data_IF_508480688805
#
_entry.id   IF_508480688805
#
_cell.length_a   1.000
_cell.length_b   1.000
_cell.length_c   1.000
_cell.angle_alpha   90.00
_cell.angle_beta   90.00
_cell.angle_gamma   90.00
#
_symmetry.space_group_name_H-M   'P 1'
#
loop_
_entity.id
_entity.type
_entity.pdbx_description
1 polymer ?
#
# COMPACT_ATOMS: atom_id res chain seq x y z
N UNK A 1 -0.01 -2.89 -21.68
CA UNK A 1 0.62 -2.27 -20.19
C UNK A 1 1.02 -3.36 -19.52
N UNK A 2 2.02 -3.52 -18.70
CA UNK A 2 1.90 -4.51 -17.72
C UNK A 2 0.89 -4.50 -16.66
N UNK A 3 0.45 -4.82 -15.87
CA UNK A 3 -0.57 -4.44 -14.11
C UNK A 3 0.67 -4.70 -13.76
N UNK A 4 0.98 -4.10 -12.63
CA UNK A 4 2.12 -4.18 -10.88
C UNK A 4 1.28 -4.36 -9.99
N UNK A 5 1.29 -5.15 -9.28
CA UNK A 5 0.99 -5.23 -7.68
C UNK A 5 1.75 -4.22 -7.51
N UNK A 6 1.43 -3.42 -6.13
CA UNK A 6 1.83 -1.92 -6.10
C UNK A 6 1.33 -1.93 -4.59
N UNK A 7 2.52 -1.47 -3.58
CA UNK A 7 2.23 -1.21 -2.43
C UNK A 7 2.03 0.10 -1.75
N UNK A 8 1.23 0.74 -1.39
CA UNK A 8 1.38 2.19 -0.91
C UNK A 8 1.76 2.40 0.78
N UNK A 9 2.40 2.75 1.56
CA UNK A 9 2.49 3.37 2.91
C UNK A 9 1.63 4.77 3.10
N UNK A 10 1.05 4.53 3.83
CA UNK A 10 0.25 5.91 4.19
C UNK A 10 -0.72 6.47 3.42
N UNK A 11 -1.39 5.80 2.70
CA UNK A 11 -2.46 6.13 2.05
C UNK A 11 -3.88 6.55 2.75
N UNK A 12 -3.99 7.03 3.82
CA UNK A 12 -5.09 7.48 4.40
C UNK A 12 -5.39 8.82 4.09
N UNK A 13 -4.78 9.99 3.67
CA UNK A 13 -4.98 10.66 3.26
C UNK A 13 -4.23 11.82 2.30
N UNK A 14 -4.15 12.73 1.57
CA UNK A 14 -3.09 13.36 0.99
C UNK A 14 -2.57 12.92 -0.05
N UNK A 15 -1.61 13.17 -0.18
CA UNK A 15 -0.64 12.24 -1.31
C UNK A 15 -1.14 10.82 -1.38
N UNK A 16 -0.41 9.99 -0.40
CA UNK A 16 -0.74 8.62 -0.37
C UNK A 16 -2.45 8.40 -1.03
N UNK A 17 -2.95 8.78 -0.47
CA UNK A 17 -4.53 8.16 -1.27
C UNK A 17 -4.67 8.76 -2.88
N UNK A 18 -4.05 10.09 -2.93
CA UNK A 18 -4.26 10.20 -4.39
C UNK A 18 -3.58 9.79 -5.15
N UNK A 19 -2.24 9.18 -4.92
CA UNK A 19 -1.32 8.28 -5.64
C UNK A 19 -2.07 7.08 -6.06
N UNK A 20 -2.49 6.39 -4.56
CA UNK A 20 -3.67 5.10 -5.13
C UNK A 20 -4.31 5.49 -5.61
N UNK A 21 -5.15 6.06 -5.68
CA UNK A 21 -6.08 6.36 -6.84
C UNK A 21 -5.94 6.68 -7.94
N UNK A 22 -4.69 7.08 -8.24
CA UNK A 22 -4.25 7.41 -9.70
C UNK A 22 -3.94 6.07 -10.22
N UNK A 23 -3.40 5.12 -9.67
CA UNK A 23 -2.25 3.97 -10.18
C UNK A 23 -3.74 3.50 -10.68
N UNK A 24 -4.25 2.98 -9.56
CA UNK A 24 -5.50 1.87 -9.65
C UNK A 24 -6.48 2.45 -10.50
N UNK A 25 -6.44 3.33 -10.84
CA UNK A 25 -7.45 3.98 -12.31
C UNK A 25 -6.56 3.50 -13.64
N UNK A 26 -5.26 3.43 -13.57
CA UNK A 26 -4.15 3.27 -14.74
C UNK A 26 -4.83 1.54 -15.10
N UNK A 27 -5.34 0.52 -13.84
CA UNK A 27 -5.23 -0.77 -13.95
C UNK A 27 -4.33 -1.57 -13.40
N UNK A 28 -3.51 -0.86 -12.52
CA UNK A 28 -2.72 -1.33 -11.66
C UNK A 28 -3.31 -2.07 -10.52
N UNK A 29 -2.82 -3.02 -10.05
CA UNK A 29 -3.69 -3.77 -8.46
C UNK A 29 -2.69 -3.02 -7.32
N UNK A 30 -3.46 -2.17 -6.44
CA UNK A 30 -2.97 -1.53 -5.86
C UNK A 30 -3.35 -1.96 -4.42
N UNK A 31 -2.32 -2.30 -3.56
CA UNK A 31 -2.68 -2.13 -1.83
C UNK A 31 -2.41 -0.94 -1.17
N UNK A 32 -3.33 -0.47 -1.09
CA UNK A 32 -3.57 1.29 0.29
C UNK A 32 -3.11 1.06 1.22
N UNK A 33 -2.51 0.98 2.13
CA UNK A 33 -1.95 0.83 3.34
C UNK A 33 -2.17 1.96 4.52
N UNK A 34 -2.72 2.15 5.23
CA UNK A 34 -2.83 2.63 6.27
C UNK A 34 -3.10 2.01 7.72
N UNK A 35 -2.42 2.54 8.90
CA UNK A 35 -2.44 2.35 10.31
C UNK A 35 -3.88 2.12 10.67
N UNK A 36 -4.28 1.28 11.70
CA UNK A 36 -5.74 1.19 12.09
C UNK A 36 -7.20 1.30 10.84
N UNK A 37 -6.74 1.04 9.88
CA UNK A 37 -8.06 1.36 9.09
C UNK A 37 -9.61 0.75 9.90
N UNK A 38 -9.32 0.34 10.76
CA UNK A 38 -10.43 -0.13 11.48
C UNK A 38 -11.03 0.52 12.80
N UNK A 39 -10.11 1.03 13.04
CA UNK A 39 -9.60 2.03 14.08
C UNK A 39 -9.80 3.70 13.63
N UNK A 40 -8.71 4.45 13.96
CA UNK A 40 -9.06 5.52 14.09
C UNK A 40 -8.69 6.16 13.10
N UNK A 41 -8.54 5.70 11.53
CA UNK A 41 -8.61 5.64 10.10
C UNK A 41 -9.37 5.36 9.77
N UNK A 42 -10.88 4.98 9.95
CA UNK A 42 -11.91 3.76 10.27
C UNK A 42 -12.57 4.89 8.95
N UNK A 43 -12.63 6.08 8.97
CA UNK A 43 -13.78 6.94 7.86
C UNK A 43 -12.92 7.54 7.11
N UNK A 44 -11.27 7.29 7.01
CA UNK A 44 -10.66 7.43 5.79
C UNK A 44 -10.15 6.41 4.81
N UNK A 45 -10.83 5.45 5.64
CA UNK A 45 -10.75 4.13 5.22
C UNK A 45 -12.16 3.67 4.26
N UNK A 46 -13.03 3.88 4.79
CA UNK A 46 -14.27 4.00 4.44
C UNK A 46 -14.37 4.72 3.10
N UNK A 47 -13.87 5.96 3.18
CA UNK A 47 -14.06 6.64 1.73
C UNK A 47 -13.43 6.49 0.66
N UNK A 48 -12.02 5.74 1.15
CA UNK A 48 -10.95 5.43 -0.18
C UNK A 48 -11.92 3.90 -0.94
N UNK A 49 -11.86 3.31 0.18
CA UNK A 49 -12.99 2.23 -0.11
C UNK A 49 -13.80 2.33 -1.27
N UNK A 50 -14.77 3.39 -0.46
CA UNK A 50 -16.16 3.82 -1.23
C UNK A 50 -15.63 4.37 -2.89
N UNK A 51 -14.88 5.16 -2.83
CA UNK A 51 -14.26 5.62 -4.37
C UNK A 51 -13.69 4.83 -4.80
N UNK A 52 -12.97 3.42 -4.56
CA UNK A 52 -12.45 2.38 -5.49
C UNK A 52 -13.90 1.61 -5.20
N UNK A 53 -15.11 1.20 -5.02
CA UNK A 53 -16.24 1.02 -5.23
C UNK A 53 -16.77 1.93 -6.67
N UNK A 54 -16.91 2.91 -6.28
CA UNK A 54 -17.40 3.63 -7.13
C UNK A 54 -17.32 3.38 -8.48
N UNK A 55 -15.78 3.43 -8.27
CA UNK A 55 -14.76 3.49 -9.84
C UNK A 55 -14.62 2.15 -10.61
N UNK A 56 -14.86 1.03 -9.84
CA UNK A 56 -14.67 -0.31 -9.96
C UNK A 56 -12.85 -0.29 -10.11
N UNK A 57 -12.14 -0.03 -9.35
CA UNK A 57 -10.96 -0.04 -9.07
C UNK A 57 -10.00 -1.43 -8.42
N UNK A 58 -8.93 -2.12 -9.30
CA UNK A 58 -8.35 -3.01 -8.09
C UNK A 58 -7.60 -2.33 -6.98
N UNK A 59 -8.32 -1.26 -5.57
CA UNK A 59 -7.47 -1.01 -5.23
C UNK A 59 -8.35 -1.72 -3.88
N UNK A 60 -7.02 -2.52 -3.02
CA UNK A 60 -7.48 -2.93 -1.68
C UNK A 60 -6.79 -2.44 -0.51
N UNK A 61 -7.59 -2.03 0.87
CA UNK A 61 -6.98 -1.16 1.54
C UNK A 61 -6.25 -2.52 2.49
N UNK A 62 -5.65 -2.46 3.30
CA UNK A 62 -4.82 -2.94 4.23
C UNK A 62 -4.13 -2.28 5.13
N UNK A 63 -4.29 -3.17 6.55
CA UNK A 63 -3.58 -2.56 7.85
C UNK A 63 -1.60 -2.14 7.53
N UNK A 64 -0.82 -1.33 7.33
CA UNK A 64 -0.04 -1.39 7.99
C UNK A 64 0.69 -0.37 8.74
N UNK A 65 1.44 -0.39 9.47
CA UNK A 65 2.37 0.68 10.14
C UNK A 65 3.66 -0.08 10.54
N UNK A 66 4.25 1.52 9.57
CA UNK A 66 5.37 1.14 9.36
C UNK A 66 6.58 1.10 10.22
N UNK A 67 5.89 1.04 11.39
CA UNK A 67 7.42 1.37 12.63
C UNK A 67 6.84 -0.07 13.31
N UNK A 68 6.31 -1.11 12.84
CA UNK A 68 6.30 -2.15 13.50
C UNK A 68 6.64 -3.31 12.73
N UNK A 69 7.76 -3.83 13.04
CA UNK A 69 8.21 -4.94 11.80
C UNK A 69 6.99 -6.24 11.65
N UNK A 70 6.14 -6.53 12.77
CA UNK A 70 5.34 -7.57 12.42
C UNK A 70 3.82 -7.06 12.07
N UNK A 71 3.79 -5.73 11.99
CA UNK A 71 2.39 -5.50 11.10
C UNK A 71 3.44 -5.13 9.66
N UNK A 72 4.39 -4.76 9.22
CA UNK A 72 4.93 -5.21 7.89
C UNK A 72 5.36 -6.43 7.24
N UNK A 73 5.32 -7.43 8.53
CA UNK A 73 5.51 -8.55 7.94
C UNK A 73 4.05 -9.59 7.36
N UNK A 74 3.40 -9.09 8.61
CA UNK A 74 1.80 -9.30 8.06
C UNK A 74 0.81 -8.98 6.60
N UNK A 75 1.72 -8.10 6.31
CA UNK A 75 0.99 -6.87 4.90
C UNK A 75 2.17 -7.68 3.90
N UNK A 76 3.12 -7.98 4.08
CA UNK A 76 3.77 -8.75 2.89
C UNK A 76 3.36 -9.81 2.65
N UNK A 77 3.52 -10.63 3.89
CA UNK A 77 2.72 -11.61 3.56
C UNK A 77 1.40 -12.24 3.17
N UNK A 78 0.60 -11.17 3.82
CA UNK A 78 -0.81 -11.59 3.07
C UNK A 78 -0.79 -10.72 1.25
N UNK A 79 -0.11 -9.82 0.86
CA UNK A 79 0.01 -9.47 -0.62
C UNK A 79 1.00 -10.82 -1.12
N UNK A 80 1.47 -11.04 -0.57
CA UNK A 80 2.33 -12.60 -1.08
C UNK A 80 1.09 -13.89 -1.79
N UNK A 81 0.53 -13.79 -0.73
CA UNK A 81 -0.13 -15.24 -0.67
C UNK A 81 -1.61 -14.73 -1.59
N UNK A 82 -2.01 -13.62 -2.18
CA UNK A 82 -2.95 -13.25 -2.45
C UNK A 82 -2.72 -12.80 -4.04
N UNK A 83 -1.40 -12.08 -4.01
CA UNK A 83 -1.45 -11.61 -5.10
C UNK A 83 0.02 -12.43 -5.65
N UNK A 84 0.82 -13.10 -5.33
CA UNK A 84 1.70 -13.34 -5.46
C UNK A 84 3.31 -12.81 -5.49
N UNK A 85 2.85 -11.45 -5.57
CA UNK A 85 4.10 -10.45 -5.88
C UNK A 85 4.01 -9.18 -5.43
N UNK A 86 5.30 -8.47 -4.81
CA UNK A 86 5.06 -7.31 -5.45
C UNK A 86 6.10 -6.41 -6.05
N UNK A 87 5.57 -5.79 -7.08
CA UNK A 87 6.72 -5.11 -7.84
C UNK A 87 6.89 -3.74 -7.63
N UNK A 88 5.94 -3.07 -7.15
CA UNK A 88 6.62 -1.74 -6.31
C UNK A 88 6.21 -1.14 -5.24
N UNK A 89 7.00 -0.45 -4.54
CA UNK A 89 6.94 -0.17 -3.31
C UNK A 89 6.92 1.55 -3.52
N UNK A 90 5.71 2.06 -3.03
CA UNK A 90 5.44 3.78 -3.14
C UNK A 90 5.72 3.86 -1.28
N UNK A 91 6.72 4.61 -0.90
CA UNK A 91 6.76 4.43 0.59
C UNK A 91 6.27 6.36 0.52
N UNK A 92 4.97 6.40 1.37
CA UNK A 92 4.57 7.69 1.32
C UNK A 92 4.25 8.00 3.18
N UNK A 93 5.20 6.86 3.93
CA UNK A 93 4.87 6.96 5.28
C UNK A 93 6.29 8.27 5.92
N UNK A 94 6.66 9.11 4.85
CA UNK A 94 7.53 10.06 5.55
C UNK A 94 8.94 8.69 6.05
N UNK A 95 9.36 9.50 7.01
CA UNK A 95 10.95 8.94 7.95
C UNK A 95 10.72 7.56 8.39
N UNK A 96 9.88 6.48 7.76
CA UNK A 96 10.15 5.28 7.79
C UNK A 96 10.64 4.04 6.75
N UNK A 97 11.52 5.10 6.21
CA UNK A 97 11.89 4.54 4.83
C UNK A 97 12.82 2.61 5.28
N UNK A 98 13.44 3.50 6.23
CA UNK A 98 14.01 2.17 6.41
C UNK A 98 13.77 1.23 7.25
N UNK A 99 12.68 1.21 8.00
CA UNK A 99 11.66 0.01 8.06
C UNK A 99 11.43 -0.49 7.56
N UNK A 100 10.30 0.36 6.57
CA UNK A 100 9.75 -0.32 5.72
C UNK A 100 10.81 -1.54 4.43
N UNK A 101 11.90 -0.98 3.83
CA UNK A 101 12.68 -1.71 3.01
C UNK A 101 13.07 -3.09 4.15
N UNK A 102 13.30 -2.77 5.13
CA UNK A 102 14.07 -3.85 6.36
C UNK A 102 12.97 -4.97 6.09
N UNK A 103 11.39 -4.71 6.14
CA UNK A 103 10.78 -5.26 6.34
C UNK A 103 10.17 -6.52 5.24
N UNK A 104 11.13 -6.24 3.92
CA UNK A 104 10.71 -7.38 3.05
C UNK A 104 12.04 -7.84 2.30
N UNK A 105 11.52 -9.17 1.58
CA UNK A 105 12.89 -9.62 1.11
C UNK A 105 12.76 -9.69 -0.17
N UNK A 106 13.90 -10.23 -0.36
CA UNK A 106 14.29 -10.32 -2.05
C UNK A 106 13.30 -11.48 -3.15
N UNK A 107 12.68 -12.04 -2.30
CA UNK A 107 12.08 -13.31 -3.20
C UNK A 107 10.38 -12.61 -2.89
N UNK A 108 10.01 -11.50 -2.15
CA UNK A 108 8.59 -11.02 -2.37
C UNK A 108 8.40 -9.62 -3.05
N UNK A 109 9.76 -8.92 -3.05
CA UNK A 109 9.88 -7.56 -4.02
C UNK A 109 10.59 -7.88 -5.06
N UNK A 110 10.08 -8.04 -6.44
CA UNK A 110 10.64 -8.15 -7.60
C UNK A 110 11.20 -6.88 -7.85
N UNK A 111 10.24 -5.63 -7.40
CA UNK A 111 11.13 -4.28 -7.74
C UNK A 111 10.81 -3.74 -6.70
N UNK A 112 12.12 -2.81 -6.27
CA UNK A 112 11.38 -1.85 -5.30
C UNK A 112 11.58 -0.51 -5.55
N UNK A 113 10.72 0.17 -5.57
CA UNK A 113 11.00 1.92 -5.82
C UNK A 113 10.71 2.42 -4.48
N UNK A 114 11.58 2.94 -3.78
CA UNK A 114 11.11 3.49 -3.05
C UNK A 114 11.17 5.29 -3.45
N UNK A 115 10.01 5.76 -3.08
CA UNK A 115 9.48 7.06 -3.44
C UNK A 115 9.42 7.90 -2.49
N UNK A 116 9.80 8.78 -2.00
CA UNK A 116 10.01 9.55 -0.55
C UNK A 116 9.38 10.50 -0.77
N UNK A 117 7.88 10.67 -0.51
CA UNK A 117 7.29 11.83 -0.63
C UNK A 117 6.90 12.35 0.88
N UNK A 118 7.91 12.95 1.43
CA UNK A 118 8.12 13.89 2.04
C UNK A 118 7.57 15.12 2.28
#
# INVERSE_FOLDING_TARGET
>A
MTTQTILITGASSGFGRDTALTLAREGHKVYASMREPTGRNRDKAASLAAEAVKEKLPLKIIELDVTSTDSVNRAVAGMAAEAGRIDVLVNNAGYATAGVSEGFTDAQVTQQFDVNMV
#
